data_IF_668971377600
#
_entry.id   IF_668971377600
#
_cell.length_a   1.000
_cell.length_b   1.000
_cell.length_c   1.000
_cell.angle_alpha   90.00
_cell.angle_beta   90.00
_cell.angle_gamma   90.00
#
_symmetry.space_group_name_H-M   'P 1'
#
loop_
_entity.id
_entity.type
_entity.pdbx_description
1 polymer ?
#
# COMPACT_ATOMS: atom_id res chain seq x y z
N UNK A 1 -0.14 -19.10 -11.36
CA UNK A 1 -1.07 -19.14 -10.01
C UNK A 1 -0.42 -19.47 -9.10
N UNK A 2 -0.78 -18.15 -7.77
CA UNK A 2 0.07 -18.68 -6.32
C UNK A 2 1.32 -18.67 -6.48
N UNK A 3 2.05 -17.91 -6.98
CA UNK A 3 3.78 -18.00 -7.14
C UNK A 3 3.84 -17.05 -5.50
N UNK A 4 4.56 -17.56 -4.84
CA UNK A 4 5.68 -16.98 -3.69
C UNK A 4 6.81 -16.33 -4.00
N UNK A 5 6.65 -14.77 -4.18
CA UNK A 5 7.93 -13.71 -4.11
C UNK A 5 8.27 -13.81 -2.82
N UNK A 6 10.17 -13.88 -2.36
CA UNK A 6 9.80 -14.03 -1.28
C UNK A 6 10.94 -12.60 -1.48
N UNK A 7 10.71 -11.61 -0.64
CA UNK A 7 11.31 -10.31 -0.24
C UNK A 7 12.30 -10.43 1.17
N UNK A 8 13.17 -9.85 1.31
CA UNK A 8 14.14 -9.43 2.62
C UNK A 8 13.37 -9.24 3.62
N UNK A 9 11.76 -8.93 3.91
CA UNK A 9 11.37 -8.46 5.09
C UNK A 9 9.23 -9.52 4.42
N UNK A 10 9.55 -9.71 3.78
CA UNK A 10 7.84 -10.08 3.43
C UNK A 10 7.98 -10.95 2.83
N UNK A 11 6.83 -12.23 2.33
CA UNK A 11 6.42 -13.19 1.56
C UNK A 11 5.17 -12.46 0.68
N UNK A 12 5.35 -12.29 -0.55
CA UNK A 12 3.98 -12.33 -1.33
C UNK A 12 3.73 -13.49 -2.09
N UNK A 13 2.51 -13.86 -1.97
CA UNK A 13 1.34 -15.01 -3.06
C UNK A 13 1.06 -14.10 -4.23
N UNK A 14 1.38 -14.22 -5.42
CA UNK A 14 1.41 -13.75 -6.88
C UNK A 14 0.08 -14.17 -7.85
N UNK A 15 -0.30 -13.85 -8.53
CA UNK A 15 -1.29 -14.02 -9.02
C UNK A 15 -1.68 -13.38 -10.68
N UNK A 16 -0.98 -13.75 -11.82
CA UNK A 16 -1.41 -12.87 -13.02
C UNK A 16 -2.62 -13.01 -13.59
N UNK A 17 -3.85 -12.87 -13.91
CA UNK A 17 -4.55 -12.92 -14.37
C UNK A 17 -4.62 -12.02 -16.07
N UNK A 18 -4.49 -12.64 -16.77
CA UNK A 18 -5.10 -11.81 -18.53
C UNK A 18 -5.99 -12.19 -19.12
N UNK A 19 -6.44 -11.08 -19.96
CA UNK A 19 -8.06 -10.92 -20.60
C UNK A 19 -8.06 -10.30 -21.65
N UNK A 20 -8.60 -10.25 -22.64
CA UNK A 20 -8.65 -9.49 -23.98
C UNK A 20 -9.33 -8.02 -23.97
N UNK A 21 -9.51 -7.31 -24.14
CA UNK A 21 -10.12 -6.09 -24.03
C UNK A 21 -11.19 -6.11 -25.20
N UNK A 22 -12.44 -5.71 -25.10
CA UNK A 22 -13.56 -5.82 -25.91
C UNK A 22 -13.12 -4.71 -26.70
N UNK A 23 -13.34 -4.78 -28.18
CA UNK A 23 -12.99 -4.11 -29.38
C UNK A 23 -13.50 -2.74 -29.33
N UNK A 24 -14.54 -2.34 -28.61
CA UNK A 24 -14.73 -1.17 -28.14
C UNK A 24 -14.09 -0.08 -27.15
N UNK A 25 -13.36 -1.35 -26.26
CA UNK A 25 -12.49 -0.36 -25.09
C UNK A 25 -11.19 0.02 -25.04
N UNK A 26 -10.75 1.05 -24.26
CA UNK A 26 -9.42 1.07 -24.40
C UNK A 26 -8.61 0.56 -23.22
N UNK A 27 -7.23 1.24 -22.47
CA UNK A 27 -6.81 1.07 -21.62
C UNK A 27 -7.09 1.53 -20.64
N UNK A 28 -7.69 2.63 -20.69
CA UNK A 28 -8.61 3.93 -19.79
C UNK A 28 -9.52 2.86 -19.46
N UNK A 29 -10.97 2.35 -20.07
CA UNK A 29 -11.76 1.76 -19.84
C UNK A 29 -11.29 0.75 -18.69
N UNK A 30 -10.64 -0.50 -19.16
CA UNK A 30 -10.06 -1.39 -18.35
C UNK A 30 -9.45 -0.82 -16.81
N UNK A 31 -8.41 -0.08 -17.16
CA UNK A 31 -7.88 0.74 -15.51
C UNK A 31 -9.34 1.06 -15.22
N UNK A 32 -10.18 1.88 -15.36
CA UNK A 32 -11.27 2.53 -14.72
C UNK A 32 -12.53 1.29 -14.17
N UNK A 33 -12.75 0.36 -15.10
CA UNK A 33 -13.22 -0.67 -14.32
C UNK A 33 -12.54 -2.00 -13.22
N UNK A 34 -11.47 -1.68 -12.80
CA UNK A 34 -9.98 -2.45 -12.31
C UNK A 34 -10.19 -1.49 -10.90
N UNK A 35 -10.40 -0.60 -11.55
CA UNK A 35 -9.82 0.43 -9.62
C UNK A 35 -11.16 1.05 -8.96
N UNK A 36 -11.04 0.99 -7.45
CA UNK A 36 -9.92 0.49 -7.00
C UNK A 36 -9.35 -0.46 -7.18
N UNK A 37 -8.06 -0.76 -6.60
CA UNK A 37 -8.08 -2.31 -6.59
C UNK A 37 -8.26 -3.15 -5.22
N UNK A 38 -8.63 -4.48 -5.66
CA UNK A 38 -9.56 -5.25 -4.75
C UNK A 38 -8.42 -5.38 -3.20
N UNK A 39 -7.72 -5.70 -3.65
CA UNK A 39 -6.63 -5.86 -2.30
C UNK A 39 -6.63 -4.51 -1.51
N UNK A 40 -6.96 -3.34 -1.24
CA UNK A 40 -7.08 -2.13 -0.83
C UNK A 40 -8.66 -1.56 -0.35
N UNK A 41 -9.80 -2.33 -1.36
CA UNK A 41 -11.18 -1.81 -1.18
C UNK A 41 -12.22 -3.11 -0.18
N UNK A 42 -11.62 -4.48 -0.47
CA UNK A 42 -12.08 -5.19 0.19
C UNK A 42 -12.57 -6.04 -1.35
N UNK A 43 -13.86 -7.13 -0.44
CA UNK A 43 -14.80 -7.49 -1.28
C UNK A 43 -16.12 -8.18 -0.36
N UNK A 44 -16.84 -7.57 -1.26
CA UNK A 44 -17.67 -7.66 -1.95
C UNK A 44 -17.48 -5.86 -2.50
N UNK A 45 -16.89 -5.13 -3.41
CA UNK A 45 -15.71 -3.80 -3.78
C UNK A 45 -16.95 -2.43 -3.29
N UNK A 46 -18.14 -2.62 -3.41
CA UNK A 46 -18.76 -1.58 -3.41
C UNK A 46 -19.17 -1.87 -1.54
N UNK A 47 -19.65 -2.68 -1.19
CA UNK A 47 -19.75 -2.71 0.39
C UNK A 47 -18.57 -2.35 1.09
N UNK A 48 -17.86 -2.78 0.78
CA UNK A 48 -16.53 -2.92 1.44
C UNK A 48 -16.16 -0.99 1.34
N UNK A 49 -16.29 -0.40 0.48
CA UNK A 49 -15.76 0.77 0.09
C UNK A 49 -16.89 1.74 1.33
N UNK A 50 -18.07 1.43 1.07
CA UNK A 50 -19.40 1.84 1.95
C UNK A 50 -18.93 1.59 3.57
N UNK A 51 -17.72 0.92 4.05
CA UNK A 51 -17.42 0.42 4.96
C UNK A 51 -16.15 1.30 5.64
N UNK A 52 -15.13 1.18 4.94
CA UNK A 52 -14.43 1.95 4.56
C UNK A 52 -14.47 3.65 5.26
N UNK A 53 -15.59 4.55 4.32
CA UNK A 53 -15.97 5.00 4.17
C UNK A 53 -16.73 5.77 5.49
N UNK A 54 -17.68 4.70 6.55
CA UNK A 54 -17.77 5.39 7.57
C UNK A 54 -17.12 4.67 8.53
N UNK A 55 -15.80 4.05 8.41
CA UNK A 55 -14.84 3.75 9.59
C UNK A 55 -14.14 4.70 9.54
N UNK A 56 -13.72 5.37 8.70
CA UNK A 56 -12.03 6.15 8.30
C UNK A 56 -12.40 7.66 8.70
N UNK A 57 -11.98 8.11 9.54
CA UNK A 57 -12.11 9.16 9.88
C UNK A 57 -11.34 10.80 8.77
N UNK A 58 -10.67 10.02 7.96
CA UNK A 58 -10.08 10.93 6.93
C UNK A 58 -10.00 10.13 5.45
N UNK A 59 -10.24 10.69 4.35
CA UNK A 59 -9.70 10.42 3.18
C UNK A 59 -8.24 9.86 2.76
N UNK A 60 -8.56 8.72 2.16
CA UNK A 60 -7.21 7.36 1.71
C UNK A 60 -6.26 8.59 1.10
N UNK A 61 -6.75 9.42 0.29
CA UNK A 61 -5.87 10.06 -0.66
C UNK A 61 -5.14 9.46 -1.59
N UNK A 62 -3.73 9.46 -1.74
CA UNK A 62 -3.21 8.78 -2.47
C UNK A 62 -2.96 7.36 -2.21
N UNK A 63 -3.17 6.80 -0.88
CA UNK A 63 -2.63 5.38 -0.64
C UNK A 63 -3.96 4.75 -0.80
N UNK A 64 -3.66 3.60 -1.83
CA UNK A 64 -4.84 2.86 -2.54
C UNK A 64 -5.10 2.85 -3.96
N UNK A 65 -4.55 4.64 -4.35
CA UNK A 65 -4.46 4.76 -5.70
C UNK A 65 -3.80 3.69 -6.55
N UNK A 66 -3.85 4.94 -7.61
CA UNK A 66 -2.83 3.99 -8.81
C UNK A 66 -1.76 4.76 -8.88
N UNK A 67 -0.60 4.84 -9.41
CA UNK A 67 0.90 5.42 -10.09
C UNK A 67 0.79 4.89 -11.14
N UNK A 68 0.81 5.33 -12.03
CA UNK A 68 1.27 5.14 -13.81
C UNK A 68 0.75 5.99 -14.44
N UNK A 69 0.99 5.26 -16.25
CA UNK A 69 0.81 6.18 -17.43
C UNK A 69 0.06 5.38 -18.33
N UNK A 70 -0.57 6.40 -19.28
CA UNK A 70 -0.89 6.21 -20.40
C UNK A 70 0.06 6.42 -21.52
N UNK A 71 0.06 5.66 -22.61
CA UNK A 71 0.78 5.85 -23.32
C UNK A 71 -0.17 6.39 -24.94
N UNK A 72 0.49 7.73 -25.77
CA UNK A 72 0.33 7.66 -27.10
C UNK A 72 -0.36 6.52 -28.14
N UNK A 73 0.76 5.06 -27.81
CA UNK A 73 0.26 4.19 -28.21
C UNK A 73 -0.76 2.94 -28.41
N UNK A 74 -1.62 3.51 -27.00
CA UNK A 74 -2.58 2.62 -26.07
C UNK A 74 -2.06 2.05 -25.21
N UNK A 75 -1.26 1.53 -24.76
CA UNK A 75 -0.15 1.26 -23.52
C UNK A 75 -0.87 1.82 -22.26
N UNK A 76 -1.02 1.49 -21.12
CA UNK A 76 -1.25 1.74 -19.58
C UNK A 76 -0.74 0.88 -18.95
N UNK A 77 0.33 0.98 -17.67
CA UNK A 77 1.01 0.48 -17.06
C UNK A 77 0.54 1.46 -15.49
N UNK A 78 -0.27 0.78 -14.26
CA UNK A 78 -0.43 1.04 -12.98
C UNK A 78 0.11 0.54 -12.23
N UNK A 79 0.83 1.13 -11.10
CA UNK A 79 1.31 0.04 -9.81
C UNK A 79 0.07 0.67 -8.55
N UNK A 80 -0.08 0.29 -7.39
CA UNK A 80 -0.95 0.73 -6.46
C UNK A 80 0.08 1.49 -5.55
N UNK A 81 -0.83 2.48 -4.91
CA UNK A 81 0.29 3.44 -3.88
C UNK A 81 -0.13 2.70 -2.45
N UNK A 82 0.75 1.50 -2.49
CA UNK A 82 1.11 1.00 -1.29
C UNK A 82 2.05 1.58 -1.03
N UNK A 83 3.09 1.26 0.77
CA UNK A 83 4.19 1.18 0.80
C UNK A 83 5.12 2.28 0.75
N UNK A 84 4.53 3.66 0.71
CA UNK A 84 4.85 4.92 0.38
C UNK A 84 4.60 5.83 1.14
N UNK A 85 5.33 6.85 0.79
CA UNK A 85 4.86 8.08 1.66
C UNK A 85 4.37 8.93 1.13
N UNK A 86 3.47 9.81 1.41
CA UNK A 86 3.56 11.50 0.56
C UNK A 86 3.92 12.47 1.75
N UNK A 87 4.44 13.39 0.81
CA UNK A 87 5.36 14.60 1.74
C UNK A 87 4.23 15.99 1.30
N UNK A 88 3.82 16.84 2.82
CA UNK A 88 2.81 17.66 2.54
C UNK A 88 3.63 19.01 2.68
N UNK A 89 4.24 19.82 1.44
CA UNK A 89 4.97 21.02 1.45
C UNK A 89 4.27 21.78 2.01
N UNK A 90 2.69 22.13 1.82
CA UNK A 90 2.16 23.71 2.16
C UNK A 90 2.01 24.05 3.56
N UNK A 91 3.06 23.66 4.36
CA UNK A 91 3.57 24.77 5.71
C UNK A 91 4.79 24.91 5.46
N UNK A 92 5.30 25.47 6.53
CA UNK A 92 6.80 25.78 6.82
C UNK A 92 7.35 24.52 7.14
N UNK A 93 7.13 23.49 7.19
CA UNK A 93 7.65 22.58 7.29
C UNK A 93 7.04 21.15 6.46
N UNK A 94 8.15 20.47 5.93
CA UNK A 94 7.74 19.27 5.15
C UNK A 94 7.41 18.17 6.32
N UNK A 95 6.00 17.82 5.78
CA UNK A 95 5.31 16.97 6.60
C UNK A 95 5.03 15.11 6.00
N UNK A 96 5.84 14.37 6.55
CA UNK A 96 5.68 13.26 6.14
C UNK A 96 4.49 12.19 6.32
N UNK A 97 3.45 11.87 5.39
CA UNK A 97 2.54 11.02 5.65
C UNK A 97 2.78 9.74 5.51
N UNK A 98 2.32 8.49 6.24
CA UNK A 98 2.60 7.15 5.88
C UNK A 98 1.23 6.57 6.56
N UNK A 99 0.82 5.69 5.40
CA UNK A 99 -0.35 5.27 5.63
C UNK A 99 -0.01 3.36 5.47
N UNK A 100 -0.67 2.90 5.95
CA UNK A 100 -0.90 1.35 6.12
C UNK A 100 -2.43 0.38 6.39
N UNK A 101 -2.90 -0.64 5.96
CA UNK A 101 -3.66 -1.36 6.20
C UNK A 101 -3.68 -2.77 6.06
N UNK A 102 -4.42 -3.71 6.57
CA UNK A 102 -4.40 -4.74 6.70
C UNK A 102 -5.89 -5.42 6.00
N UNK A 103 -6.20 -6.41 5.52
CA UNK A 103 -7.28 -6.97 5.00
C UNK A 103 -8.15 -8.14 5.89
N UNK A 104 -8.84 -7.50 6.48
CA UNK A 104 -9.89 -8.19 7.43
C UNK A 104 -10.66 -9.15 7.03
N UNK A 105 -11.09 -9.98 7.48
CA UNK A 105 -11.66 -11.39 7.14
C UNK A 105 -12.43 -11.69 8.59
N UNK A 106 -13.54 -13.06 8.70
CA UNK A 106 -13.86 -13.02 9.21
C UNK A 106 -13.26 -13.86 10.53
N UNK A 107 -12.00 -14.46 10.43
CA UNK A 107 -11.21 -15.14 11.46
C UNK A 107 -10.17 -14.14 11.68
N UNK A 108 -10.06 -13.07 11.29
CA UNK A 108 -8.89 -11.99 12.39
C UNK A 108 -8.68 -11.64 13.29
N UNK A 109 -7.74 -11.51 13.89
CA UNK A 109 -7.77 -11.24 15.08
C UNK A 109 -7.04 -9.80 15.27
N UNK A 110 -7.96 -8.55 15.73
CA UNK A 110 -7.68 -7.40 15.76
C UNK A 110 -6.56 -6.89 16.21
N UNK A 111 -5.92 -7.50 17.19
CA UNK A 111 -4.24 -7.64 17.56
C UNK A 111 -3.94 -8.17 16.78
N UNK A 112 -3.61 -8.70 15.89
CA UNK A 112 -2.40 -8.95 14.91
C UNK A 112 -3.07 -8.62 13.73
N UNK A 113 -3.86 -8.02 13.28
CA UNK A 113 -3.79 -6.99 12.26
C UNK A 113 -3.14 -5.78 12.48
N UNK A 114 -3.83 -5.34 13.71
CA UNK A 114 -2.86 -3.70 13.76
C UNK A 114 -1.55 -3.82 13.90
N UNK A 115 -0.93 -4.65 14.73
CA UNK A 115 0.36 -5.23 14.73
C UNK A 115 0.96 -5.32 12.77
N UNK A 116 0.42 -5.89 12.37
CA UNK A 116 0.44 -6.16 10.83
C UNK A 116 0.55 -4.63 10.00
N UNK A 117 -0.13 -3.76 10.44
CA UNK A 117 -0.21 -2.43 9.54
C UNK A 117 0.92 -1.94 10.47
N UNK A 118 1.14 -1.49 11.55
CA UNK A 118 2.86 -1.12 11.93
C UNK A 118 3.95 -1.94 11.08
N UNK A 119 3.81 -3.58 11.36
CA UNK A 119 5.22 -3.75 10.55
C UNK A 119 5.07 -3.68 8.94
N UNK A 120 4.15 -2.94 8.80
CA UNK A 120 4.31 -2.13 7.19
C UNK A 120 4.09 -1.05 6.37
N UNK A 121 4.22 -0.22 8.04
CA UNK A 121 4.75 1.31 7.90
C UNK A 121 6.44 0.96 8.19
N UNK A 122 6.81 0.56 8.73
CA UNK A 122 7.91 0.51 9.05
C UNK A 122 9.43 0.89 8.60
N UNK A 123 8.89 0.05 6.99
CA UNK A 123 10.04 0.02 6.49
C UNK A 123 9.97 1.03 5.46
N UNK A 124 8.71 2.04 5.24
CA UNK A 124 8.55 3.45 4.54
C UNK A 124 9.14 4.52 5.59
N UNK A 125 9.23 4.06 6.99
CA UNK A 125 9.58 5.42 8.14
C UNK A 125 10.80 5.17 8.10
N UNK A 126 11.52 3.94 7.92
CA UNK A 126 12.78 3.85 8.04
C UNK A 126 13.32 4.48 6.60
N UNK A 127 12.77 4.62 5.75
CA UNK A 127 13.12 5.10 4.23
C UNK A 127 13.21 6.70 4.85
N UNK A 128 11.98 7.08 5.21
CA UNK A 128 11.73 8.89 5.15
C UNK A 128 13.12 9.34 6.50
N UNK A 129 13.02 8.40 7.45
CA UNK A 129 14.10 9.22 8.42
C UNK A 129 15.30 8.69 7.79
N UNK A 130 16.13 7.89 6.70
CA UNK A 130 17.02 7.93 6.49
C UNK A 130 17.67 9.28 5.72
N UNK A 131 16.88 9.90 4.89
CA UNK A 131 16.17 10.86 3.90
C UNK A 131 16.20 12.04 4.74
N UNK A 132 15.84 12.24 6.00
CA UNK A 132 15.77 13.55 6.74
C UNK A 132 16.43 14.03 7.91
N UNK A 133 17.91 12.13 7.42
CA UNK A 133 18.79 12.03 8.90
C UNK A 133 18.72 12.44 10.21
N UNK A 134 16.97 12.15 10.45
CA UNK A 134 16.62 11.95 11.97
C UNK A 134 16.69 10.59 12.21
N UNK A 135 16.60 10.20 13.70
CA UNK A 135 16.73 8.94 14.53
C UNK A 135 15.12 8.81 14.60
N UNK A 136 15.08 7.65 14.14
CA UNK A 136 13.19 6.87 14.36
C UNK A 136 13.13 6.46 15.94
N UNK A 137 12.10 6.92 16.34
CA UNK A 137 11.71 6.51 17.57
C UNK A 137 11.54 5.27 17.46
N UNK A 138 12.12 4.28 18.24
CA UNK A 138 11.48 2.93 18.32
C UNK A 138 12.85 1.92 17.48
N UNK A 139 13.37 2.67 17.07
CA UNK A 139 14.96 1.72 16.13
C UNK A 139 16.26 1.30 17.22
N UNK A 140 15.80 1.82 17.87
CA UNK A 140 16.84 1.93 18.90
C UNK A 140 17.20 0.19 20.10
N UNK A 141 15.98 -0.32 20.00
CA UNK A 141 15.90 -1.72 20.61
C UNK A 141 16.58 -2.40 19.38
N UNK A 142 16.56 -2.76 18.45
CA UNK A 142 16.79 -3.71 17.06
C UNK A 142 18.29 -3.66 17.81
N UNK A 143 18.94 -1.98 17.51
CA UNK A 143 20.23 -2.13 17.05
C UNK A 143 21.35 -2.62 18.45
N UNK A 144 20.75 -2.04 19.56
CA UNK A 144 21.13 -2.94 20.67
C UNK A 144 20.76 -4.64 20.62
N UNK A 145 20.44 -4.61 20.40
CA UNK A 145 20.39 -6.52 20.05
C UNK A 145 21.34 -7.01 19.27
N UNK A 146 21.64 -6.40 18.13
CA UNK A 146 22.46 -6.49 17.11
C UNK A 146 23.79 -6.66 17.46
N UNK A 147 24.52 -5.87 18.56
CA UNK A 147 25.42 -5.77 19.11
C UNK A 147 25.84 -6.66 20.41
N UNK A 148 24.65 -7.15 20.82
CA UNK A 148 24.63 -8.13 21.86
C UNK A 148 25.48 -9.31 21.42
N UNK A 149 24.84 -9.75 19.95
CA UNK A 149 25.30 -10.72 19.28
C UNK A 149 26.64 -11.24 18.31
N UNK A 150 27.58 -10.14 19.09
CA UNK A 150 28.55 -10.33 18.01
C UNK A 150 30.21 -10.44 19.21
#
# INVERSE_FOLDING_TARGET
FMRVLKYSHVQHIESTVTGTLADDADAFDATRASFPAGTLSGAPKVRAMEHIDALESSPRGVYGGGVGYFSWTGDAEFAIAIRSATIDSAGDEDTPRVRAGAGVVADSDPGAEFEETEAKMDGVLAAVARVREEPIAGTEEADAAAEVSR
#
